data_IF_200368630748
#
_entry.id   IF_200368630748
#
_cell.length_a   1.000
_cell.length_b   1.000
_cell.length_c   1.000
_cell.angle_alpha   90.00
_cell.angle_beta   90.00
_cell.angle_gamma   90.00
#
_symmetry.space_group_name_H-M   'P 1'
#
loop_
_entity.id
_entity.type
_entity.pdbx_description
1 polymer ?
#
# COMPACT_ATOMS: atom_id res chain seq x y z
N UNK A 1 -4.65 -4.47 -23.89
CA UNK A 1 -5.28 -3.87 -23.19
C UNK A 1 -5.52 -4.62 -21.87
N UNK A 2 -5.59 -5.96 -21.77
CA UNK A 2 -6.06 -7.16 -21.17
C UNK A 2 -4.91 -6.48 -19.73
N UNK A 3 -3.16 -6.88 -20.06
CA UNK A 3 -2.07 -6.73 -19.01
C UNK A 3 -2.42 -5.34 -18.61
N UNK A 4 -2.74 -3.98 -19.38
CA UNK A 4 -2.59 -2.87 -18.24
C UNK A 4 -4.46 -2.99 -17.89
N UNK A 5 -5.26 -3.61 -17.66
CA UNK A 5 -5.95 -4.17 -17.01
C UNK A 5 -5.69 -4.52 -15.58
N UNK A 6 -4.86 -5.96 -15.95
CA UNK A 6 -4.47 -6.13 -14.61
C UNK A 6 -4.08 -6.05 -14.20
N UNK A 7 -2.67 -4.73 -14.40
CA UNK A 7 -1.92 -4.09 -13.66
C UNK A 7 -3.16 -3.04 -12.80
N UNK A 8 -4.06 -2.42 -13.30
CA UNK A 8 -4.58 -1.47 -12.92
C UNK A 8 -5.52 -1.70 -11.90
N UNK A 9 -6.08 -3.21 -12.10
CA UNK A 9 -6.79 -3.81 -10.85
C UNK A 9 -5.91 -4.96 -9.59
N UNK A 10 -5.09 -4.73 -9.96
CA UNK A 10 -4.25 -5.54 -9.32
C UNK A 10 -3.89 -4.46 -8.31
N UNK A 11 -3.69 -2.91 -8.46
CA UNK A 11 -3.60 -1.78 -7.48
C UNK A 11 -4.32 -2.03 -6.37
N UNK A 12 -5.78 -2.61 -6.63
CA UNK A 12 -6.92 -2.40 -6.14
C UNK A 12 -6.94 -3.48 -4.76
N UNK A 13 -6.07 -4.46 -5.12
CA UNK A 13 -5.83 -5.76 -3.97
C UNK A 13 -5.35 -5.46 -2.43
N UNK A 14 -6.47 -5.77 -1.53
CA UNK A 14 -5.59 -5.84 -0.45
C UNK A 14 -4.75 -7.24 0.01
N UNK A 15 -3.41 -7.46 -0.28
CA UNK A 15 -2.75 -8.80 0.01
C UNK A 15 -2.96 -9.42 1.38
N UNK A 16 -3.26 -8.59 2.64
CA UNK A 16 -3.67 -9.33 3.33
C UNK A 16 -5.02 -10.41 3.46
N UNK A 17 -6.09 -9.54 2.82
CA UNK A 17 -7.23 -10.58 2.21
C UNK A 17 -6.91 -11.57 1.05
N UNK A 18 -5.73 -11.63 0.13
CA UNK A 18 -5.43 -12.27 -0.63
C UNK A 18 -4.17 -13.03 -0.23
N UNK A 19 -4.01 -13.76 0.65
CA UNK A 19 -2.77 -14.75 0.70
C UNK A 19 -2.34 -15.43 -0.42
N UNK A 20 -1.89 -14.35 -1.72
CA UNK A 20 -1.37 -15.60 -2.66
C UNK A 20 0.58 -15.91 -2.87
N UNK A 21 0.34 -16.80 -3.33
CA UNK A 21 1.67 -17.44 -3.07
C UNK A 21 2.74 -16.33 -4.61
N UNK A 22 3.66 -15.86 -4.94
CA UNK A 22 4.60 -15.56 -5.76
C UNK A 22 4.70 -13.92 -5.46
N UNK A 23 5.04 -13.63 -6.69
CA UNK A 23 5.78 -12.24 -6.80
C UNK A 23 4.86 -10.95 -6.63
N UNK A 24 4.78 -9.53 -6.10
CA UNK A 24 3.99 -8.55 -5.64
C UNK A 24 3.56 -7.67 -7.32
N UNK A 25 4.20 -8.07 -7.90
CA UNK A 25 4.18 -7.00 -9.02
C UNK A 25 3.10 -7.22 -10.07
N UNK A 26 2.62 -5.85 -10.51
CA UNK A 26 1.24 -5.91 -11.46
C UNK A 26 1.43 -6.58 -12.48
N UNK A 27 2.69 -7.35 -12.98
CA UNK A 27 2.81 -8.10 -14.18
C UNK A 27 1.92 -9.62 -13.48
N UNK A 28 0.97 -9.85 -15.16
CA UNK A 28 0.59 -11.47 -14.93
C UNK A 28 1.90 -12.44 -14.70
N UNK A 29 1.97 -13.89 -13.55
CA UNK A 29 2.91 -14.29 -13.55
C UNK A 29 2.48 -15.77 -14.34
N UNK A 30 3.75 -16.09 -14.66
CA UNK A 30 2.83 -16.87 -16.35
C UNK A 30 2.20 -16.29 -17.26
N UNK A 31 1.02 -17.01 -17.61
CA UNK A 31 0.13 -16.94 -19.21
C UNK A 31 -0.81 -16.08 -18.07
N UNK A 32 -1.73 -14.97 -18.92
CA UNK A 32 -3.10 -14.47 -18.31
C UNK A 32 -3.98 -15.38 -19.36
N UNK A 33 -4.81 -15.59 -18.69
CA UNK A 33 -6.22 -16.24 -19.65
C UNK A 33 -7.52 -15.30 -19.07
N UNK A 34 -8.07 -14.85 -20.12
CA UNK A 34 -8.96 -13.65 -20.24
C UNK A 34 -10.34 -14.54 -20.56
N UNK A 35 -10.76 -13.89 -19.87
CA UNK A 35 -13.00 -14.59 -20.16
C UNK A 35 -13.65 -13.50 -20.34
N UNK A 36 -14.31 -13.17 -21.61
CA UNK A 36 -15.08 -11.78 -21.55
C UNK A 36 -16.63 -12.35 -21.74
N UNK A 37 -17.20 -11.71 -20.90
CA UNK A 37 -18.81 -12.02 -21.24
C UNK A 37 -19.31 -10.14 -21.60
N UNK A 38 -20.61 -9.85 -21.77
CA UNK A 38 -21.60 -8.96 -22.15
C UNK A 38 -21.37 -7.89 -20.99
N UNK A 39 -21.06 -8.03 -19.93
CA UNK A 39 -21.06 -7.53 -18.73
C UNK A 39 -19.76 -7.27 -17.76
N UNK A 40 -18.93 -8.33 -18.31
CA UNK A 40 -17.85 -8.44 -17.42
C UNK A 40 -16.39 -9.11 -17.84
N UNK A 41 -15.51 -8.73 -17.93
CA UNK A 41 -14.09 -9.24 -17.61
C UNK A 41 -13.35 -10.03 -16.68
N UNK A 42 -13.43 -11.30 -16.41
CA UNK A 42 -12.21 -11.89 -15.64
C UNK A 42 -10.52 -11.86 -16.49
N UNK A 43 -9.84 -12.03 -15.77
CA UNK A 43 -8.10 -12.25 -16.05
C UNK A 43 -7.88 -13.12 -15.09
N UNK A 44 -7.06 -13.61 -15.46
CA UNK A 44 -6.57 -14.91 -14.14
C UNK A 44 -5.15 -15.37 -14.93
N UNK A 45 -4.41 -15.32 -14.03
CA UNK A 45 -2.87 -15.82 -13.62
C UNK A 45 -2.70 -16.67 -13.26
N UNK A 46 -1.32 -17.56 -13.11
CA UNK A 46 -0.88 -18.54 -12.16
C UNK A 46 -1.21 -17.97 -10.63
N UNK A 47 -1.54 -16.65 -9.47
CA UNK A 47 -1.67 -16.01 -8.73
C UNK A 47 -3.09 -15.70 -8.27
N UNK A 48 -4.02 -15.34 -9.34
CA UNK A 48 -5.29 -15.43 -8.94
C UNK A 48 -5.80 -14.49 -9.52
N UNK A 49 -7.28 -14.82 -9.54
CA UNK A 49 -8.49 -14.15 -11.03
C UNK A 49 -9.21 -12.81 -10.35
N UNK A 50 -9.32 -11.69 -10.99
CA UNK A 50 -9.69 -10.74 -10.98
C UNK A 50 -10.89 -10.63 -12.29
N UNK A 51 -12.14 -9.98 -11.46
CA UNK A 51 -12.91 -9.74 -11.99
C UNK A 51 -13.65 -8.10 -12.24
N UNK A 52 -13.93 -7.55 -13.54
CA UNK A 52 -14.71 -6.41 -13.05
C UNK A 52 -15.88 -6.31 -13.90
N UNK A 53 -16.79 -5.43 -13.41
CA UNK A 53 -18.38 -5.90 -13.62
C UNK A 53 -19.28 -6.51 -13.13
N UNK A 54 -20.01 -7.58 -13.72
CA UNK A 54 -21.30 -8.29 -12.94
C UNK A 54 -20.52 -9.67 -12.61
N UNK A 55 -20.95 -10.43 -11.99
CA UNK A 55 -20.48 -11.86 -11.13
C UNK A 55 -19.77 -11.46 -9.91
N UNK A 56 -19.25 -12.79 -10.04
CA UNK A 56 -18.79 -13.50 -8.13
C UNK A 56 -17.64 -14.59 -7.63
N UNK A 57 -17.76 -15.03 -9.03
CA UNK A 57 -16.61 -15.97 -9.32
C UNK A 57 -15.24 -15.99 -9.42
N UNK A 58 -14.62 -14.95 -9.32
CA UNK A 58 -13.43 -14.34 -9.00
C UNK A 58 -12.86 -14.39 -7.45
N UNK A 59 -11.01 -14.31 -7.03
CA UNK A 59 -10.82 -14.46 -6.14
C UNK A 59 -10.77 -12.42 -5.53
N UNK A 60 -10.77 -11.45 -6.62
CA UNK A 60 -11.08 -10.27 -6.45
C UNK A 60 -11.96 -9.68 -7.20
N UNK A 61 -12.94 -9.03 -7.00
CA UNK A 61 -14.26 -8.65 -7.70
C UNK A 61 -14.30 -7.15 -7.21
N UNK A 62 -14.02 -6.10 -8.69
CA UNK A 62 -14.28 -4.67 -8.69
C UNK A 62 -15.65 -4.44 -9.30
N UNK A 63 -16.43 -3.93 -8.80
CA UNK A 63 -17.76 -3.37 -8.98
C UNK A 63 -17.29 -2.43 -10.10
N UNK A 64 -18.16 -2.37 -11.42
CA UNK A 64 -18.09 -1.69 -12.42
C UNK A 64 -19.14 -0.53 -12.60
N UNK A 65 -18.99 0.92 -12.13
CA UNK A 65 -20.67 1.93 -11.84
C UNK A 65 -20.25 3.05 -12.48
N UNK A 66 -21.24 3.72 -12.30
CA UNK A 66 -20.82 5.29 -13.22
C UNK A 66 -20.15 6.35 -12.58
N UNK A 67 -20.44 6.09 -10.80
CA UNK A 67 -20.48 6.77 -9.74
C UNK A 67 -19.26 6.19 -8.57
N UNK A 68 -17.85 6.42 -7.77
CA UNK A 68 -17.37 6.26 -7.26
C UNK A 68 -17.85 6.01 -5.73
N UNK A 69 -18.34 4.81 -5.50
CA UNK A 69 -19.25 4.48 -4.35
C UNK A 69 -18.66 3.74 -3.43
N UNK A 70 -18.94 3.34 -1.88
CA UNK A 70 -18.47 2.68 -1.15
C UNK A 70 -19.83 1.48 -1.32
N UNK A 71 -19.80 -0.24 -1.72
CA UNK A 71 -20.37 -1.02 -2.56
C UNK A 71 -20.87 -2.30 -0.88
N UNK A 72 -20.25 -2.10 0.04
CA UNK A 72 -20.73 -2.66 0.96
C UNK A 72 -19.49 -2.60 2.16
N UNK A 73 -19.86 -2.89 3.60
CA UNK A 73 -19.38 -2.18 5.05
C UNK A 73 -18.26 -2.57 5.37
N UNK A 74 -17.76 -4.31 4.76
CA UNK A 74 -16.25 -4.87 5.01
C UNK A 74 -17.01 -5.86 6.50
N UNK A 75 -15.81 -6.69 6.66
CA UNK A 75 -15.33 -7.75 6.11
C UNK A 75 -16.17 -8.46 5.81
N UNK A 76 -17.22 -9.34 5.36
CA UNK A 76 -18.04 -10.35 5.24
C UNK A 76 -18.14 -11.34 3.97
N UNK A 77 -17.27 -10.90 2.69
CA UNK A 77 -17.06 -11.63 2.29
C UNK A 77 -15.52 -11.32 1.53
N UNK A 78 -14.50 -12.30 1.81
CA UNK A 78 -13.27 -11.96 0.96
C UNK A 78 -13.50 -12.10 -0.36
N UNK A 79 -12.51 -10.85 -1.00
CA UNK A 79 -12.48 -10.69 -2.22
C UNK A 79 -13.60 -9.56 -3.42
N UNK A 80 -14.69 -9.33 -2.58
CA UNK A 80 -15.17 -8.08 -3.16
C UNK A 80 -15.13 -6.95 -2.43
N UNK A 81 -14.38 -6.62 -3.29
CA UNK A 81 -13.47 -4.55 -3.39
C UNK A 81 -14.78 -3.89 -2.18
N UNK A 82 -14.40 -2.92 -1.38
CA UNK A 82 -15.54 -2.11 -0.57
C UNK A 82 -15.76 -0.88 -1.77
N UNK A 83 -15.11 -0.53 -2.67
CA UNK A 83 -15.16 0.29 -3.44
C UNK A 83 -15.66 0.35 -4.61
N UNK A 84 -16.72 0.80 -5.50
CA UNK A 84 -16.93 0.40 -6.77
C UNK A 84 -15.42 1.35 -7.89
N UNK A 85 -15.36 0.48 -8.92
CA UNK A 85 -14.71 1.53 -9.92
C UNK A 85 -15.37 2.06 -11.33
N UNK A 86 -15.35 3.41 -10.81
CA UNK A 86 -15.79 4.04 -12.07
C UNK A 86 -14.99 4.68 -13.71
N UNK A 87 -15.83 5.26 -14.35
CA UNK A 87 -14.51 6.15 -15.69
C UNK A 87 -13.64 6.22 -15.16
N UNK A 88 -13.65 7.21 -14.12
CA UNK A 88 -12.28 8.00 -13.70
C UNK A 88 -11.22 6.98 -13.31
N UNK A 89 -11.34 5.80 -12.32
CA UNK A 89 -10.12 5.32 -11.90
C UNK A 89 -9.37 4.57 -13.12
N UNK A 90 -9.72 5.10 -14.32
CA UNK A 90 -9.09 3.78 -15.60
C UNK A 90 -8.79 5.09 -16.14
N UNK A 91 -7.35 5.46 -16.77
CA UNK A 91 -6.87 5.94 -18.42
C UNK A 91 -8.25 5.85 -19.76
N UNK A 92 -7.55 7.08 -20.30
CA UNK A 92 -9.02 7.54 -21.21
C UNK A 92 -8.85 5.75 -22.25
N UNK A 93 -8.10 5.53 -22.41
CA UNK A 93 -7.74 4.50 -23.72
C UNK A 93 -8.70 3.01 -22.85
N UNK A 94 -8.30 2.47 -21.68
CA UNK A 94 -8.83 1.55 -20.98
C UNK A 94 -10.57 2.06 -20.36
N UNK A 95 -10.70 2.79 -20.26
CA UNK A 95 -12.10 3.44 -20.06
C UNK A 95 -13.06 3.30 -21.48
N UNK A 96 -12.44 3.68 -22.80
CA UNK A 96 -12.77 3.17 -23.31
C UNK A 96 -13.52 1.98 -24.35
N UNK A 97 -12.30 1.08 -23.96
CA UNK A 97 -12.22 -0.16 -24.41
C UNK A 97 -12.54 -0.80 -23.89
N UNK A 98 -13.11 -1.00 -22.06
CA UNK A 98 -14.23 -0.89 -21.37
C UNK A 98 -15.28 -1.10 -21.23
N UNK A 99 -15.84 -0.24 -21.80
CA UNK A 99 -17.37 0.39 -22.39
C UNK A 99 -17.56 -0.07 -23.36
N UNK A 100 -16.78 -0.48 -24.46
CA UNK A 100 -17.02 -1.51 -26.07
C UNK A 100 -16.71 -2.88 -25.21
N UNK A 101 -16.21 -3.40 -24.23
CA UNK A 101 -16.54 -4.78 -24.10
C UNK A 101 -17.27 -5.18 -22.86
N UNK A 102 -17.97 -4.44 -21.89
CA UNK A 102 -18.93 -4.69 -21.44
C UNK A 102 -19.76 -3.45 -20.85
N UNK A 103 -19.56 -2.55 -21.55
CA UNK A 103 -21.04 -1.92 -21.69
C UNK A 103 -20.79 -0.68 -20.60
N UNK A 104 -22.12 0.31 -20.81
CA UNK A 104 -21.97 1.44 -19.93
C UNK A 104 -22.59 1.20 -18.85
N UNK A 105 -21.07 1.74 -17.83
CA UNK A 105 -21.66 1.19 -16.44
C UNK A 105 -22.62 2.33 -15.57
N UNK A 106 -23.92 1.24 -14.79
CA UNK A 106 -24.66 2.10 -14.45
C UNK A 106 -24.49 2.88 -12.88
N UNK A 107 -25.21 3.65 -12.55
CA UNK A 107 -25.16 4.30 -10.92
C UNK A 107 -25.86 3.53 -10.29
N UNK A 108 -24.93 3.64 -9.08
CA UNK A 108 -25.84 2.31 -7.91
C UNK A 108 -25.75 3.75 -6.54
N UNK A 109 -26.85 3.01 -5.98
CA UNK A 109 -26.65 3.80 -4.58
C UNK A 109 -26.22 3.59 -3.53
N UNK A 110 -25.58 4.14 -2.72
CA UNK A 110 -24.10 4.32 -2.10
C UNK A 110 -23.46 5.73 -0.93
N UNK A 111 -22.88 5.21 -0.34
CA UNK A 111 -22.11 6.40 0.44
C UNK A 111 -20.94 6.52 -1.21
N UNK A 112 -20.80 8.32 -1.07
CA UNK A 112 -19.77 8.89 -2.47
C UNK A 112 -18.82 8.57 -1.94
N UNK A 113 -17.44 7.84 -2.22
CA UNK A 113 -16.17 7.72 -1.96
C UNK A 113 -15.21 8.79 -3.20
N UNK A 114 -15.79 9.15 -3.70
CA UNK A 114 -15.00 10.32 -4.87
C UNK A 114 -14.27 11.48 -4.06
N UNK A 115 -14.34 11.90 -3.23
CA UNK A 115 -13.45 12.73 -2.11
C UNK A 115 -12.34 11.99 -1.76
N UNK A 116 -12.56 10.90 -1.32
CA UNK A 116 -11.52 9.76 -1.13
C UNK A 116 -10.21 9.28 -1.83
N UNK A 117 -11.04 9.07 -2.97
CA UNK A 117 -10.44 8.68 -4.74
C UNK A 117 -9.51 9.96 -4.97
N UNK A 118 -10.11 11.11 -4.54
CA UNK A 118 -9.32 12.27 -5.31
C UNK A 118 -7.92 12.69 -4.33
N UNK A 119 -8.11 12.33 -2.89
CA UNK A 119 -7.44 12.25 -1.72
C UNK A 119 -6.10 11.74 -2.50
N UNK A 120 -6.69 10.38 -2.59
CA UNK A 120 -5.21 9.27 -2.50
C UNK A 120 -4.43 9.26 -3.96
N UNK A 121 -5.43 9.76 -4.92
CA UNK A 121 -4.86 10.08 -6.01
C UNK A 121 -3.98 11.53 -6.23
N UNK A 122 -4.46 12.56 -5.60
CA UNK A 122 -3.03 13.63 -5.41
C UNK A 122 -1.95 12.98 -4.55
N UNK A 123 -2.16 12.29 -3.05
CA UNK A 123 -1.28 11.66 -2.85
C UNK A 123 0.24 10.71 -3.47
N UNK A 124 -0.76 10.01 -4.43
CA UNK A 124 -0.12 9.59 -5.28
C UNK A 124 1.00 10.07 -6.40
N UNK A 125 0.40 11.22 -6.68
CA UNK A 125 0.82 11.88 -8.01
C UNK A 125 1.88 12.79 -7.10
N UNK A 126 1.67 13.09 -6.04
CA UNK A 126 3.14 14.32 -5.89
C UNK A 126 4.04 13.16 -4.35
N UNK A 127 3.79 11.40 -4.39
CA UNK A 127 4.62 10.84 -3.78
C UNK A 127 5.41 9.71 -4.94
N UNK A 128 4.62 9.46 -5.92
CA UNK A 128 5.40 8.56 -7.07
C UNK A 128 6.85 9.04 -7.44
N UNK A 129 7.17 10.35 -7.79
CA UNK A 129 7.99 10.45 -8.37
C UNK A 129 9.42 10.36 -7.50
N UNK A 130 8.85 10.51 -5.82
CA UNK A 130 10.29 10.01 -5.03
C UNK A 130 10.14 8.43 -4.35
N UNK A 131 9.22 7.70 -4.62
CA UNK A 131 9.16 6.20 -4.54
C UNK A 131 8.99 5.69 -6.35
N UNK A 132 10.33 5.96 -7.49
CA UNK A 132 10.03 5.37 -8.47
C UNK A 132 10.33 3.66 -8.38
N UNK A 133 9.44 3.06 -9.08
CA UNK A 133 9.51 1.75 -9.02
C UNK A 133 9.31 1.04 -7.89
N UNK A 134 8.73 1.87 -6.39
CA UNK A 134 8.06 1.05 -5.79
C UNK A 134 6.49 0.51 -6.16
N UNK A 135 5.45 -0.47 -5.73
CA UNK A 135 4.25 -0.75 -5.96
C UNK A 135 2.92 0.36 -4.86
N UNK A 136 1.74 -0.03 -6.04
CA UNK A 136 1.07 0.48 -4.85
C UNK A 136 -0.39 -0.48 -4.59
N UNK A 137 -0.89 -0.52 -3.33
CA UNK A 137 -2.09 -1.20 -3.50
C UNK A 137 -2.73 -0.52 -2.55
N UNK A 138 -3.87 -0.53 -2.89
CA UNK A 138 -5.30 0.02 -2.11
C UNK A 138 -5.40 -0.34 -1.06
N UNK A 139 -5.51 0.04 0.13
CA UNK A 139 -6.07 -0.40 1.32
C UNK A 139 -7.16 -0.25 1.46
N UNK A 140 -8.13 -0.44 1.45
CA UNK A 140 -9.67 -0.15 1.97
C UNK A 140 -10.22 -1.18 2.49
N UNK A 141 -10.46 -2.41 2.51
CA UNK A 141 -10.81 -3.61 2.47
C UNK A 141 -10.81 -4.19 3.72
N UNK A 142 -9.76 -4.15 3.85
CA UNK A 142 -9.57 -4.85 6.05
C UNK A 142 -9.53 -4.12 6.92
N UNK A 143 -8.63 -3.06 6.77
CA UNK A 143 -8.15 -2.59 8.12
C UNK A 143 -9.34 -1.51 8.56
N UNK A 144 -10.08 -1.64 9.63
CA UNK A 144 -11.04 -1.13 10.69
C UNK A 144 -10.75 0.79 10.81
N UNK A 145 -9.65 1.20 10.92
CA UNK A 145 -9.05 1.85 11.23
C UNK A 145 -8.31 2.76 10.25
N UNK A 146 -8.31 2.99 9.25
CA UNK A 146 -7.68 3.21 8.52
C UNK A 146 -7.29 3.00 6.80
N UNK A 147 -7.51 4.36 5.95
CA UNK A 147 -7.52 3.60 4.33
C UNK A 147 -6.66 4.66 3.70
N UNK A 148 -5.90 3.97 2.64
CA UNK A 148 -4.67 4.56 2.10
C UNK A 148 -4.18 3.31 0.95
N UNK A 149 -2.82 3.84 0.83
CA UNK A 149 -1.60 3.26 -0.60
C UNK A 149 -1.14 2.54 0.82
N UNK A 150 -0.64 1.11 0.53
CA UNK A 150 0.48 0.61 1.00
C UNK A 150 1.58 0.65 0.14
N UNK A 151 2.23 1.03 -0.19
CA UNK A 151 3.55 1.13 -1.52
C UNK A 151 4.67 0.31 -0.68
N UNK A 152 5.14 -0.46 -1.56
CA UNK A 152 5.84 -1.66 -1.10
C UNK A 152 7.60 -1.09 -1.78
N UNK A 153 8.64 -2.15 -1.42
CA UNK A 153 9.84 -1.91 -1.68
C UNK A 153 9.89 -2.58 -3.33
N UNK A 154 11.01 -2.13 -4.23
CA UNK A 154 11.21 -2.88 -5.41
C UNK A 154 11.20 -4.35 -4.97
N UNK A 155 10.96 -5.63 -5.83
CA UNK A 155 11.07 -6.50 -5.21
C UNK A 155 12.59 -7.28 -5.35
N UNK A 156 13.32 -6.58 -6.43
CA UNK A 156 14.53 -6.61 -6.87
C UNK A 156 15.50 -6.00 -5.65
N UNK A 157 15.40 -5.34 -4.79
CA UNK A 157 15.82 -4.85 -3.54
C UNK A 157 15.67 -6.06 -1.95
N UNK A 158 15.10 -7.18 -2.41
CA UNK A 158 14.65 -8.32 -1.51
C UNK A 158 14.45 -7.43 -0.25
N UNK A 159 13.10 -6.99 -0.24
CA UNK A 159 12.46 -5.97 1.25
C UNK A 159 11.19 -6.10 1.50
N UNK A 160 10.57 -6.05 2.37
CA UNK A 160 9.99 -6.04 3.06
C UNK A 160 9.41 -4.49 3.08
N UNK A 161 10.06 -3.38 3.63
CA UNK A 161 9.36 -2.70 4.13
C UNK A 161 8.44 -2.13 3.04
N UNK A 162 7.40 -1.34 3.79
CA UNK A 162 6.88 -0.67 3.18
C UNK A 162 6.21 0.94 3.91
N UNK A 163 5.72 1.75 2.95
CA UNK A 163 5.24 2.70 3.70
C UNK A 163 3.29 2.95 3.86
N UNK A 164 2.93 2.61 4.33
CA UNK A 164 1.44 3.46 4.53
C UNK A 164 1.37 4.86 4.22
N UNK A 165 0.29 5.44 3.64
CA UNK A 165 0.32 6.51 3.61
C UNK A 165 -1.50 6.53 3.17
N UNK A 166 -2.41 7.67 4.13
CA UNK A 166 -3.72 7.79 3.56
C UNK A 166 -4.41 8.37 4.68
N UNK A 167 -5.55 7.34 5.56
CA UNK A 167 -6.25 8.83 6.60
C UNK A 167 -6.28 7.46 7.69
N UNK A 168 -6.23 7.95 8.71
CA UNK A 168 -6.66 6.58 10.23
C UNK A 168 -7.24 7.39 11.09
N UNK A 169 -7.75 6.63 12.06
CA UNK A 169 -8.96 7.12 12.86
C UNK A 169 -8.89 5.69 13.90
N UNK A 170 -9.25 6.28 14.99
CA UNK A 170 -9.83 5.36 15.97
C UNK A 170 -10.98 6.15 17.30
N UNK A 171 -11.52 5.03 17.55
CA UNK A 171 -12.55 5.33 19.20
C UNK A 171 -12.11 6.84 19.74
N UNK A 172 -10.57 7.55 19.85
CA UNK A 172 -10.59 8.14 20.82
C UNK A 172 -10.07 9.75 19.45
N UNK A 173 -9.73 9.27 18.59
CA UNK A 173 -9.18 10.00 17.76
C UNK A 173 -9.85 10.04 15.96
N UNK A 174 -10.25 11.39 15.62
CA UNK A 174 -10.46 11.52 14.22
C UNK A 174 -9.85 11.14 13.19
N UNK A 175 -10.66 11.51 12.18
CA UNK A 175 -9.74 10.98 10.89
C UNK A 175 -8.86 12.48 10.45
N UNK A 176 -7.79 11.90 10.08
CA UNK A 176 -6.64 12.71 9.74
C UNK A 176 -5.46 11.76 8.82
N UNK A 177 -4.53 12.57 8.93
CA UNK A 177 -3.94 11.91 7.67
C UNK A 177 -2.67 10.89 8.71
N UNK A 178 -2.54 9.68 8.33
CA UNK A 178 -1.90 8.73 9.15
C UNK A 178 -0.65 8.25 7.92
N UNK A 179 0.46 7.66 7.98
CA UNK A 179 2.02 7.25 7.67
C UNK A 179 2.13 6.42 8.69
N UNK A 180 2.72 5.46 8.13
CA UNK A 180 3.92 4.55 8.72
C UNK A 180 5.03 4.17 7.58
N UNK A 181 5.96 4.17 8.13
CA UNK A 181 7.06 3.35 7.57
C UNK A 181 7.23 2.02 8.23
N UNK A 182 7.41 1.08 7.75
CA UNK A 182 6.76 -0.65 8.67
C UNK A 182 7.84 -1.45 7.63
N UNK A 183 7.76 -2.38 8.43
CA UNK A 183 8.20 -3.61 7.77
C UNK A 183 7.45 -4.63 8.66
N UNK A 184 7.50 -6.09 8.21
CA UNK A 184 6.74 -7.26 8.90
C UNK A 184 8.01 -7.72 10.14
N UNK A 185 7.69 -8.12 10.77
CA UNK A 185 7.52 -7.87 12.42
C UNK A 185 8.97 -9.82 11.95
N UNK A 186 10.16 -10.07 12.87
CA UNK A 186 10.76 -11.13 12.83
C UNK A 186 9.92 -11.81 13.18
N UNK A 187 10.23 -13.13 12.41
CA UNK A 187 9.66 -14.11 12.55
C UNK A 187 7.69 -14.46 12.05
N UNK A 188 7.49 -13.11 12.04
CA UNK A 188 5.74 -13.18 11.27
C UNK A 188 6.17 -12.83 9.74
N UNK A 189 5.78 -14.24 9.24
CA UNK A 189 6.24 -14.17 7.81
C UNK A 189 4.63 -14.36 6.99
N UNK A 190 3.63 -13.15 6.33
CA UNK A 190 2.93 -13.80 5.76
C UNK A 190 2.95 -15.17 4.34
N UNK A 191 4.26 -15.29 4.00
CA UNK A 191 4.67 -16.29 3.51
C UNK A 191 5.99 -16.97 3.66
N UNK A 192 6.34 -18.01 3.07
CA UNK A 192 7.82 -18.67 3.17
C UNK A 192 8.66 -18.36 2.29
N UNK A 193 8.36 -17.63 1.05
CA UNK A 193 9.31 -17.14 -0.08
C UNK A 193 9.62 -15.64 0.41
N UNK A 194 8.69 -14.54 1.62
CA UNK A 194 9.28 -13.78 2.18
C UNK A 194 10.52 -13.99 3.54
N UNK A 195 11.16 -14.78 3.94
CA UNK A 195 12.09 -15.74 4.80
C UNK A 195 13.68 -14.26 4.54
N UNK A 196 13.91 -15.01 3.33
CA UNK A 196 15.13 -13.87 3.15
C UNK A 196 14.96 -12.41 3.36
N UNK A 197 13.78 -11.62 2.79
CA UNK A 197 13.73 -10.41 2.78
C UNK A 197 13.15 -9.59 4.33
N UNK A 198 12.62 -10.78 4.75
CA UNK A 198 12.45 -10.59 6.43
C UNK A 198 13.96 -10.21 7.55
N UNK A 199 14.64 -11.17 6.97
CA UNK A 199 16.10 -11.33 7.67
C UNK A 199 16.71 -10.40 7.08
N UNK A 200 16.97 -9.98 6.02
CA UNK A 200 17.46 -8.32 5.48
C UNK A 200 17.00 -7.64 6.44
N UNK A 201 15.86 -7.52 5.96
CA UNK A 201 15.26 -6.24 6.86
C UNK A 201 15.23 -5.76 8.01
N UNK A 202 15.47 -7.08 8.74
CA UNK A 202 16.34 -7.07 10.38
C UNK A 202 17.54 -6.38 10.81
N UNK A 203 18.53 -6.87 9.23
CA UNK A 203 19.32 -6.15 9.07
C UNK A 203 19.53 -4.88 8.84
N UNK A 204 18.97 -4.36 8.03
CA UNK A 204 18.51 -3.33 7.87
C UNK A 204 18.03 -2.39 8.53
N UNK A 205 17.24 -2.75 9.82
CA UNK A 205 16.33 -2.02 10.51
C UNK A 205 17.66 -1.78 11.41
N UNK A 206 18.28 -2.55 11.86
CA UNK A 206 19.55 -2.73 12.50
C UNK A 206 20.74 -1.41 12.19
N UNK A 207 21.18 -0.97 11.21
CA UNK A 207 21.57 -0.16 10.27
C UNK A 207 21.01 1.02 10.35
N UNK A 208 19.80 1.02 9.77
CA UNK A 208 18.76 2.11 10.09
C UNK A 208 18.91 2.94 11.64
N UNK A 209 18.25 2.26 12.31
CA UNK A 209 18.75 2.48 13.50
C UNK A 209 20.11 3.09 14.69
N UNK A 210 21.39 2.58 13.51
CA UNK A 210 22.59 2.78 14.31
C UNK A 210 22.66 4.25 14.85
N UNK A 211 23.44 4.01 16.39
CA UNK A 211 23.53 5.62 17.01
C UNK A 211 25.10 6.02 16.16
N UNK A 212 25.89 5.91 15.50
CA UNK A 212 27.23 6.33 14.59
C UNK A 212 26.74 7.35 13.59
N UNK A 213 25.72 6.29 12.72
CA UNK A 213 25.54 6.42 11.77
C UNK A 213 24.22 6.43 10.46
N UNK A 214 23.31 5.56 11.46
CA UNK A 214 21.88 5.49 10.81
C UNK A 214 21.21 6.48 10.54
N UNK A 215 20.68 6.08 9.50
CA UNK A 215 19.66 7.33 8.93
C UNK A 215 18.65 8.20 9.75
N UNK A 216 17.79 6.50 10.33
CA UNK A 216 17.07 7.35 11.23
C UNK A 216 17.37 7.99 12.38
N UNK A 217 18.46 7.49 12.75
CA UNK A 217 19.61 8.41 14.29
C UNK A 217 19.63 9.78 14.06
N UNK A 218 19.94 9.49 12.44
CA UNK A 218 20.28 11.20 12.09
C UNK A 218 19.15 12.37 12.36
N UNK A 219 17.93 11.76 11.47
CA UNK A 219 16.47 12.13 11.32
C UNK A 219 16.38 12.89 12.58
N UNK A 220 16.36 12.07 13.84
CA UNK A 220 16.09 11.84 15.01
C UNK A 220 16.81 13.26 15.46
N UNK A 221 18.28 13.16 15.62
CA UNK A 221 18.99 13.93 15.63
C UNK A 221 19.18 13.48 17.41
N UNK A 222 19.31 12.11 17.66
CA UNK A 222 19.41 11.70 18.75
C UNK A 222 20.02 10.58 17.93
N UNK A 223 21.52 9.66 18.75
CA UNK A 223 21.78 8.38 18.58
C UNK A 223 21.89 7.53 19.39
N UNK A 224 21.14 7.73 20.52
CA UNK A 224 20.51 7.11 21.42
C UNK A 224 19.00 6.43 21.81
N UNK A 225 17.94 7.08 20.55
CA UNK A 225 16.81 6.53 20.68
C UNK A 225 16.04 5.64 20.42
N UNK A 226 17.34 4.86 19.52
CA UNK A 226 16.49 3.43 19.74
C UNK A 226 16.66 2.39 20.86
N UNK A 227 17.77 2.74 21.67
CA UNK A 227 18.05 1.41 22.89
C UNK A 227 17.06 1.98 23.87
N UNK A 228 16.16 2.91 23.68
CA UNK A 228 14.93 3.13 24.81
C UNK A 228 13.59 2.70 24.27
N UNK A 229 12.69 1.71 24.95
CA UNK A 229 12.12 0.98 24.53
C UNK A 229 10.69 2.30 24.89
N UNK A 230 11.01 3.36 24.07
CA UNK A 230 9.88 4.61 24.08
C UNK A 230 10.05 4.78 22.93
N UNK A 231 8.61 5.70 22.62
CA UNK A 231 8.67 6.59 21.13
C UNK A 231 9.40 7.73 21.33
N UNK A 232 10.03 8.23 20.44
CA UNK A 232 10.41 9.37 19.90
C UNK A 232 10.18 10.54 18.96
N UNK A 233 9.44 11.28 19.61
CA UNK A 233 9.32 12.58 18.92
C UNK A 233 9.59 13.36 17.60
N UNK A 234 9.75 13.26 16.70
CA UNK A 234 10.66 13.74 15.56
C UNK A 234 9.71 15.68 15.40
N UNK A 235 10.81 16.28 14.89
CA UNK A 235 10.22 17.41 14.52
C UNK A 235 10.25 18.05 13.03
N UNK A 236 8.95 17.26 13.26
CA UNK A 236 8.14 17.28 11.20
C UNK A 236 6.95 17.54 11.80
N UNK A 237 6.34 18.41 10.63
CA UNK A 237 5.16 18.57 11.15
C UNK A 237 3.97 18.06 11.60
N UNK A 238 2.44 17.64 12.48
CA UNK A 238 1.88 17.06 13.15
C UNK A 238 2.36 16.03 14.16
N UNK A 239 2.23 14.80 14.09
CA UNK A 239 1.85 13.95 15.30
C UNK A 239 3.14 12.81 14.47
N UNK A 240 4.41 13.33 14.59
CA UNK A 240 5.26 12.28 14.06
C UNK A 240 6.67 12.03 14.69
N UNK A 241 6.66 10.46 14.96
CA UNK A 241 7.72 9.81 16.04
C UNK A 241 8.06 8.35 15.42
N UNK A 242 9.22 8.47 15.80
CA UNK A 242 10.03 7.48 15.87
C UNK A 242 9.91 6.12 16.78
N UNK A 243 9.27 4.88 16.20
CA UNK A 243 9.07 3.54 17.11
C UNK A 243 10.15 3.27 17.18
N UNK A 244 11.35 2.40 18.31
CA UNK A 244 12.12 1.55 18.39
C UNK A 244 11.97 0.21 18.54
N UNK A 245 12.85 -0.28 17.62
CA UNK A 245 12.76 -2.04 17.62
C UNK A 245 12.31 -2.54 19.23
N UNK A 246 13.20 -1.73 19.91
CA UNK A 246 13.46 -2.39 21.33
C UNK A 246 11.72 -2.04 22.27
N UNK A 247 10.69 -1.18 21.56
CA UNK A 247 9.28 -1.67 21.81
C UNK A 247 8.42 -2.83 21.64
N UNK A 248 9.29 -3.90 21.05
CA UNK A 248 8.70 -5.27 20.20
C UNK A 248 7.38 -4.29 19.12
N UNK A 249 7.49 -3.33 18.65
CA UNK A 249 6.46 -2.91 17.27
C UNK A 249 7.23 -2.75 16.04
N UNK A 250 7.00 -2.70 15.09
CA UNK A 250 6.87 -3.10 13.61
C UNK A 250 6.82 -2.02 12.88
N UNK A 251 6.15 -0.80 13.06
CA UNK A 251 6.80 0.45 12.13
C UNK A 251 7.50 0.82 12.96
N UNK A 252 9.11 1.59 11.93
CA UNK A 252 9.78 2.67 12.37
C UNK A 252 9.63 3.49 12.77
N UNK A 253 8.56 4.20 11.96
CA UNK A 253 7.93 5.69 12.00
C UNK A 253 6.81 5.84 11.84
N UNK A 254 5.66 6.33 12.96
CA UNK A 254 4.24 6.62 13.03
C UNK A 254 4.26 8.16 12.93
N UNK A 255 3.20 8.59 11.95
CA UNK A 255 3.01 9.33 11.69
C UNK A 255 2.02 9.90 11.85
N UNK A 256 1.29 10.90 12.03
CA UNK A 256 -0.15 11.69 12.04
C UNK A 256 0.04 13.09 12.08
N UNK A 257 -1.09 13.39 10.97
CA UNK A 257 -1.12 14.99 10.36
C UNK A 257 -1.94 15.90 11.44
N UNK A 258 -2.03 16.93 11.77
CA UNK A 258 -3.21 18.20 12.76
C UNK A 258 -4.50 17.51 12.03
N UNK A 259 -4.90 18.01 10.80
CA UNK A 259 -5.87 17.82 10.03
C UNK A 259 -6.20 17.19 8.82
N UNK A 260 -6.74 17.33 8.31
CA UNK A 260 -7.39 16.75 6.39
C UNK A 260 -7.16 17.72 5.46
N UNK A 261 -6.90 18.48 5.75
CA UNK A 261 -6.71 19.76 4.70
C UNK A 261 -5.54 19.94 4.21
N UNK A 262 -4.04 19.11 4.68
CA UNK A 262 -2.81 19.23 4.49
C UNK A 262 -2.08 17.68 4.42
N UNK A 263 -3.08 17.04 4.31
CA UNK A 263 -2.49 15.30 3.87
C UNK A 263 -1.12 15.50 2.89
N UNK A 264 -1.74 15.36 2.28
CA UNK A 264 -1.19 15.37 0.50
C UNK A 264 0.12 16.19 1.31
N UNK A 265 0.66 17.27 1.21
CA UNK A 265 1.67 17.93 1.73
C UNK A 265 2.34 17.66 2.65
N UNK A 266 1.54 17.19 3.77
CA UNK A 266 2.17 16.86 5.30
C UNK A 266 2.89 14.97 4.25
N UNK A 267 2.18 14.84 3.54
CA UNK A 267 2.93 13.08 3.41
C UNK A 267 4.30 13.29 2.84
N UNK A 268 4.14 14.40 1.78
CA UNK A 268 5.48 14.43 0.76
C UNK A 268 6.53 14.97 1.88
N UNK A 269 6.46 15.99 3.14
CA UNK A 269 7.49 16.29 3.58
C UNK A 269 8.04 15.20 4.98
N UNK A 270 7.12 14.51 5.04
CA UNK A 270 7.50 12.99 6.10
C UNK A 270 8.19 12.10 4.71
N UNK A 271 7.92 11.78 3.62
CA UNK A 271 8.74 10.95 2.65
C UNK A 271 10.01 11.25 2.12
N UNK A 272 9.61 12.49 2.33
CA UNK A 272 11.38 13.55 1.97
C UNK A 272 12.32 13.31 3.36
N UNK A 273 11.87 13.59 4.09
CA UNK A 273 12.72 13.76 5.33
C UNK A 273 13.36 11.83 5.48
N UNK A 274 12.48 10.81 5.00
CA UNK A 274 12.43 9.47 5.09
C UNK A 274 13.56 8.94 3.90
N UNK A 275 13.83 10.33 2.66
CA UNK A 275 14.52 9.56 1.54
C UNK A 275 15.68 8.91 2.38
N UNK A 276 16.51 9.91 3.11
CA UNK A 276 17.77 8.80 3.25
C UNK A 276 17.87 7.78 4.08
N UNK A 277 16.76 6.98 4.97
CA UNK A 277 16.84 5.94 5.28
C UNK A 277 16.58 4.86 3.78
N UNK A 278 14.88 5.44 3.11
CA UNK A 278 15.12 4.72 1.68
C UNK A 278 15.98 4.36 0.79
N UNK A 279 16.96 5.18 0.78
CA UNK A 279 17.87 4.83 -0.62
C UNK A 279 18.77 3.99 -0.09
N UNK A 280 19.01 3.91 1.53
CA UNK A 280 19.61 2.40 1.79
C UNK A 280 18.99 1.23 2.25
N UNK A 281 17.94 0.98 1.41
CA UNK A 281 17.27 -0.28 1.36
C UNK A 281 17.13 -0.93 0.24
N UNK A 282 18.10 -0.27 -0.85
CA UNK A 282 18.45 -1.02 -1.71
C UNK A 282 19.65 -1.78 -2.22
N UNK A 283 20.85 -1.25 -1.12
CA UNK A 283 21.88 -1.94 -0.73
C UNK A 283 22.21 -3.53 -0.53
N UNK A 284 22.60 -3.82 -1.27
CA UNK A 284 23.13 -5.79 -1.19
C UNK A 284 24.13 -5.60 0.40
N UNK A 285 23.35 -6.70 1.03
CA UNK A 285 24.00 -6.84 1.81
C UNK A 285 24.75 -8.14 2.05
N UNK A 286 26.46 -7.82 1.23
CA UNK A 286 27.16 -9.17 0.83
C UNK A 286 28.16 -9.51 1.80
N UNK A 287 27.85 -10.98 2.73
CA UNK A 287 29.04 -11.46 3.29
C UNK A 287 28.50 -11.32 4.87
N UNK A 288 27.45 -10.64 5.56
CA UNK A 288 27.32 -10.81 6.79
C UNK A 288 26.22 -11.56 7.27
N UNK A 289 27.18 -12.73 7.17
CA UNK A 289 26.37 -14.00 8.24
C UNK A 289 26.94 -13.90 9.67
N UNK A 290 25.77 -13.90 10.45
CA UNK A 290 25.30 -14.13 11.65
C UNK A 290 24.84 -15.63 11.72
N UNK A 291 25.72 -16.40 12.02
CA UNK A 291 25.50 -17.66 12.72
C UNK A 291 25.59 -17.49 14.38
#
# INVERSE_FOLDING_TARGET
>A
MERELFARLWEEIDFDDHPLSGGHQPKPDGELRVKMTPNSIRLEDARLSLLIGDGNDADSVHRWTANDVQVNDGPGRMGVHRWSMSPQCFPPKIRQWLIQQIGQPKSIDGISIEKHRRLLEDIRTRLEPMLANWTWHLEVDNKPDRMGWYIRAPESWCSLFTIFVGLGWNEQVETCGFLLFERAPPGELDRPDEAEANRLDGLRTVALCNGHRGALSHLANNMEWASSPQSFKLQLPGNVELWPPSMGRWPLLHGRSESMNDVVDWAVVIVEALQPAISTLSATIDGISWQ
#
